data_IF_069895386853
#
_entry.id   IF_069895386853
#
_cell.length_a   1.000
_cell.length_b   1.000
_cell.length_c   1.000
_cell.angle_alpha   90.00
_cell.angle_beta   90.00
_cell.angle_gamma   90.00
#
_symmetry.space_group_name_H-M   'P 1'
#
loop_
_entity.id
_entity.type
_entity.pdbx_description
1 polymer ?
#
# COMPACT_ATOMS: atom_id res chain seq x y z
N UNK A 1 24.76 -3.65 35.14
CA UNK A 1 25.59 -4.70 34.65
C UNK A 1 27.05 -4.17 34.32
N UNK A 2 28.03 -5.06 34.82
CA UNK A 2 28.96 -4.48 34.07
C UNK A 2 29.72 -4.23 32.79
N UNK A 3 29.66 -3.71 31.78
CA UNK A 3 30.42 -3.81 31.02
C UNK A 3 32.00 -4.21 30.61
N UNK A 4 32.03 -5.32 30.10
CA UNK A 4 33.76 -5.69 30.10
C UNK A 4 34.50 -4.74 29.47
N UNK A 5 35.59 -4.15 30.00
CA UNK A 5 36.25 -3.08 29.47
C UNK A 5 37.21 -3.49 28.61
N UNK A 6 37.25 -2.82 27.51
CA UNK A 6 38.48 -3.03 26.29
C UNK A 6 39.63 -3.61 27.16
N UNK A 7 40.41 -3.60 27.76
CA UNK A 7 41.57 -3.77 28.04
C UNK A 7 41.78 -4.92 29.38
N UNK A 8 40.73 -5.62 29.51
CA UNK A 8 40.53 -6.53 30.49
C UNK A 8 41.31 -7.57 30.04
N UNK A 9 41.71 -8.82 30.55
CA UNK A 9 42.06 -10.32 30.49
C UNK A 9 40.42 -10.43 30.00
N UNK A 10 40.54 -11.26 28.60
CA UNK A 10 39.45 -11.78 27.93
C UNK A 10 39.09 -13.17 28.63
N UNK A 11 37.98 -13.07 28.86
CA UNK A 11 37.06 -14.39 29.66
C UNK A 11 36.83 -15.45 29.09
N UNK A 12 37.39 -15.58 27.61
CA UNK A 12 37.80 -17.10 27.20
C UNK A 12 39.01 -17.84 27.37
N UNK A 13 39.74 -17.11 28.59
CA UNK A 13 40.59 -17.90 29.24
C UNK A 13 41.94 -17.46 28.54
N UNK A 14 42.05 -16.67 27.30
CA UNK A 14 43.09 -16.73 26.44
C UNK A 14 44.56 -15.92 26.67
N UNK A 15 44.13 -15.29 28.39
CA UNK A 15 45.07 -14.58 28.92
C UNK A 15 45.35 -13.06 27.55
N UNK A 16 45.06 -12.91 26.79
CA UNK A 16 44.85 -11.55 26.10
C UNK A 16 43.98 -10.75 26.63
N UNK A 17 44.26 -9.52 26.32
CA UNK A 17 43.70 -8.19 26.13
C UNK A 17 42.19 -8.34 25.93
N UNK A 18 41.09 -8.17 26.05
CA UNK A 18 39.48 -8.76 25.29
C UNK A 18 39.50 -7.77 23.78
N UNK A 19 40.13 -6.51 24.08
CA UNK A 19 40.43 -6.13 22.57
C UNK A 19 41.15 -6.71 21.74
N UNK A 20 41.71 -7.64 22.06
CA UNK A 20 42.89 -8.46 21.01
C UNK A 20 42.35 -9.83 20.98
N UNK A 21 41.07 -10.22 21.32
CA UNK A 21 40.71 -11.45 21.53
C UNK A 21 39.31 -11.51 21.28
N UNK A 22 38.37 -11.96 21.96
CA UNK A 22 36.79 -11.50 21.51
C UNK A 22 36.18 -11.07 21.67
N UNK A 23 36.68 -9.55 21.16
CA UNK A 23 35.59 -8.22 20.90
C UNK A 23 35.74 -8.28 19.19
N UNK A 24 36.50 -8.08 18.63
CA UNK A 24 36.21 -8.29 16.95
C UNK A 24 34.87 -9.41 16.68
N UNK A 25 34.63 -10.90 17.27
CA UNK A 25 34.14 -12.04 17.10
C UNK A 25 32.84 -11.97 17.96
N UNK A 26 32.68 -11.09 18.99
CA UNK A 26 31.52 -10.57 19.65
C UNK A 26 30.59 -8.97 18.66
N UNK A 27 31.49 -8.33 18.09
CA UNK A 27 31.11 -7.26 17.47
C UNK A 27 30.49 -7.98 16.26
N UNK A 28 31.20 -8.83 15.56
CA UNK A 28 30.54 -9.57 14.38
C UNK A 28 29.14 -10.10 14.62
N UNK A 29 29.33 -10.83 16.05
CA UNK A 29 28.12 -11.94 16.45
C UNK A 29 26.92 -10.89 16.82
N UNK A 30 27.30 -9.61 17.02
CA UNK A 30 25.95 -8.10 17.48
C UNK A 30 25.39 -7.79 16.13
N UNK A 31 26.73 -7.69 15.41
CA UNK A 31 26.61 -7.36 13.54
C UNK A 31 25.59 -8.14 13.09
N UNK A 32 25.70 -9.74 13.05
CA UNK A 32 24.80 -10.47 12.51
C UNK A 32 23.71 -10.70 12.78
N UNK A 33 23.44 -10.83 14.32
CA UNK A 33 22.55 -10.45 15.29
C UNK A 33 21.19 -9.43 14.40
N UNK A 34 21.61 -8.24 14.71
CA UNK A 34 21.29 -6.86 13.89
C UNK A 34 21.07 -7.01 12.78
N UNK A 35 21.99 -7.45 11.95
CA UNK A 35 21.46 -8.03 10.63
C UNK A 35 20.05 -9.27 10.51
N UNK A 36 20.44 -10.38 11.32
CA UNK A 36 19.12 -11.02 11.01
C UNK A 36 17.87 -10.33 12.18
N UNK A 37 17.99 -9.73 13.11
CA UNK A 37 16.83 -8.84 13.26
C UNK A 37 16.45 -8.41 12.29
N UNK A 38 16.93 -7.36 11.76
CA UNK A 38 16.45 -6.24 10.86
C UNK A 38 15.74 -7.25 9.48
N UNK A 39 16.66 -8.26 8.71
CA UNK A 39 15.75 -9.24 7.63
C UNK A 39 14.55 -10.20 8.25
N UNK A 40 14.16 -10.27 9.86
CA UNK A 40 13.36 -10.48 10.39
C UNK A 40 12.15 -10.06 10.35
N UNK A 41 12.28 -8.74 10.95
CA UNK A 41 11.61 -7.67 11.17
C UNK A 41 10.44 -7.20 9.46
N UNK A 42 11.95 -7.32 8.70
CA UNK A 42 11.60 -7.10 7.01
C UNK A 42 10.76 -8.14 6.31
N UNK A 43 10.66 -9.43 6.79
CA UNK A 43 9.89 -10.10 6.57
C UNK A 43 8.56 -10.28 7.30
N UNK A 44 8.66 -9.95 8.49
CA UNK A 44 7.72 -10.20 9.27
C UNK A 44 6.39 -8.49 9.02
N UNK A 45 7.12 -8.06 8.28
CA UNK A 45 6.90 -6.98 7.08
C UNK A 45 6.17 -7.14 6.14
N UNK A 46 6.40 -8.07 5.78
CA UNK A 46 6.11 -8.77 3.98
C UNK A 46 4.90 -9.62 4.46
N UNK A 47 3.96 -9.39 5.10
CA UNK A 47 2.80 -9.70 5.16
C UNK A 47 1.75 -9.86 3.54
N UNK A 48 1.59 -10.79 3.23
CA UNK A 48 1.28 -10.63 1.43
C UNK A 48 0.10 -9.79 1.95
N UNK A 49 0.06 -8.75 0.78
CA UNK A 49 -1.26 -8.33 1.15
C UNK A 49 -2.32 -9.51 -0.25
N UNK A 50 -3.23 -9.88 0.15
CA UNK A 50 -4.22 -10.79 -0.52
C UNK A 50 -5.07 -10.21 -0.77
N UNK A 51 -6.28 -10.55 -1.74
CA UNK A 51 -7.28 -10.44 -1.88
C UNK A 51 -8.62 -10.15 -0.33
N UNK A 52 -8.24 -11.32 -0.30
CA UNK A 52 -8.84 -11.47 1.05
C UNK A 52 -8.64 -10.68 2.33
N UNK A 53 -7.82 -10.17 2.58
CA UNK A 53 -6.86 -9.29 3.35
C UNK A 53 -7.46 -7.60 2.47
N UNK A 54 -7.14 -7.42 1.97
CA UNK A 54 -7.88 -6.11 1.06
C UNK A 54 -9.47 -5.83 0.94
N UNK A 55 -10.23 -7.04 0.64
CA UNK A 55 -11.36 -6.95 0.78
C UNK A 55 -11.76 -7.27 2.60
N UNK A 56 -11.54 -7.64 3.83
CA UNK A 56 -11.30 -7.16 5.07
C UNK A 56 -11.62 -5.64 5.54
N UNK A 57 -10.04 -5.45 4.77
CA UNK A 57 -9.77 -4.42 5.33
C UNK A 57 -10.48 -3.13 4.66
N UNK A 58 -11.44 -3.39 3.00
CA UNK A 58 -12.36 -2.43 2.59
C UNK A 58 -13.87 -2.92 3.67
N UNK A 59 -14.02 -3.86 4.36
CA UNK A 59 -15.35 -4.27 5.18
C UNK A 59 -14.98 -3.46 6.66
N UNK A 60 -13.97 -3.00 6.92
CA UNK A 60 -13.57 -2.01 8.22
C UNK A 60 -13.34 -0.66 7.92
N UNK A 61 -13.84 -0.43 6.36
CA UNK A 61 -14.07 1.60 6.36
C UNK A 61 -14.89 2.24 6.87
N UNK A 62 -14.85 3.17 7.05
CA UNK A 62 -16.15 3.98 6.86
C UNK A 62 -17.25 4.20 5.65
N UNK A 63 -17.98 3.84 4.81
CA UNK A 63 -18.96 4.01 3.67
C UNK A 63 -19.96 4.65 3.58
N UNK A 64 -20.07 5.99 3.05
CA UNK A 64 -21.03 6.77 3.12
C UNK A 64 -23.08 6.01 2.24
N UNK A 65 -22.25 5.15 1.36
CA UNK A 65 -23.34 4.09 0.47
C UNK A 65 -22.76 2.95 0.30
N UNK A 66 -23.68 1.77 0.51
CA UNK A 66 -23.10 -0.06 0.23
C UNK A 66 -22.72 0.40 -0.86
N UNK A 67 -23.13 0.90 -2.16
CA UNK A 67 -22.82 1.07 -3.34
C UNK A 67 -21.27 1.41 -3.52
N UNK A 68 -20.86 1.84 -2.51
CA UNK A 68 -19.16 2.49 -2.76
C UNK A 68 -18.58 1.69 -1.60
N UNK A 69 -18.79 0.49 -1.00
CA UNK A 69 -17.84 -0.16 -1.07
C UNK A 69 -17.71 -1.49 -1.82
N UNK A 70 -19.78 -1.81 -2.70
CA UNK A 70 -19.20 -2.64 -3.67
C UNK A 70 -18.14 -2.61 -4.59
N UNK A 71 -18.30 -1.03 -5.11
CA UNK A 71 -17.21 -0.94 -5.70
C UNK A 71 -15.77 -0.81 -5.79
N UNK A 72 -15.18 -1.07 -4.27
CA UNK A 72 -13.81 -1.02 -4.04
C UNK A 72 -13.78 -2.64 -3.58
N UNK A 73 -14.68 -3.25 -3.45
CA UNK A 73 -14.59 -4.95 -3.82
C UNK A 73 -14.81 -4.91 -5.09
N UNK A 74 -15.36 -4.98 -5.79
CA UNK A 74 -15.28 -4.93 -7.38
C UNK A 74 -14.14 -4.47 -8.40
N UNK A 75 -13.76 -3.48 -7.38
CA UNK A 75 -11.96 -3.01 -7.82
C UNK A 75 -10.96 -3.96 -7.87
N UNK A 76 -10.69 -4.35 -6.22
CA UNK A 76 -10.18 -5.38 -6.04
C UNK A 76 -10.44 -7.03 -6.88
N UNK A 77 -11.24 -7.63 -7.12
CA UNK A 77 -11.20 -8.63 -7.89
C UNK A 77 -11.41 -8.39 -9.13
N UNK A 78 -11.50 -6.88 -9.94
CA UNK A 78 -10.94 -7.14 -11.51
C UNK A 78 -9.74 -6.76 -11.80
N UNK A 79 -8.72 -6.11 -10.47
CA UNK A 79 -7.23 -5.73 -10.57
C UNK A 79 -6.44 -6.88 -10.07
N UNK A 80 -7.20 -7.81 -9.36
CA UNK A 80 -6.38 -9.36 -8.95
C UNK A 80 -5.51 -9.45 -10.25
N UNK A 81 -4.29 -10.07 -10.09
CA UNK A 81 -3.82 -10.95 -11.24
C UNK A 81 -3.20 -10.08 -12.02
N UNK A 82 -3.74 -8.69 -12.57
CA UNK A 82 -2.97 -7.86 -13.41
C UNK A 82 -2.19 -6.49 -13.05
N UNK A 83 -2.20 -6.31 -11.69
CA UNK A 83 -2.02 -5.30 -11.19
C UNK A 83 -1.28 -5.58 -9.70
N UNK A 84 -0.50 -5.34 -9.42
CA UNK A 84 0.52 -5.11 -7.79
C UNK A 84 -0.05 -4.95 -6.58
N UNK A 85 0.09 -5.62 -5.79
CA UNK A 85 -1.44 -5.89 -4.36
C UNK A 85 -1.77 -4.36 -4.02
N UNK A 86 -0.17 -3.37 -3.94
CA UNK A 86 0.08 -2.34 -3.76
C UNK A 86 -0.57 -0.96 -4.80
N UNK A 87 -1.13 -1.25 -5.78
CA UNK A 87 -1.24 -0.46 -6.59
C UNK A 87 -2.88 -0.82 -6.56
N UNK A 88 -3.56 -2.02 -6.08
CA UNK A 88 -5.12 -2.41 -6.18
C UNK A 88 -5.73 -1.67 -4.36
N UNK A 89 -4.62 -1.68 -3.84
CA UNK A 89 -5.10 -0.69 -2.53
C UNK A 89 -5.20 0.67 -2.30
N UNK A 90 -4.14 1.17 -3.59
CA UNK A 90 -4.49 2.69 -3.68
C UNK A 90 -5.23 3.35 -4.70
N UNK A 91 -5.55 1.80 -5.54
CA UNK A 91 -7.56 2.06 -6.14
C UNK A 91 -8.41 2.47 -5.36
N UNK A 92 -8.30 1.53 -4.02
CA UNK A 92 -9.53 1.24 -3.55
C UNK A 92 -9.35 2.88 -2.24
N UNK A 93 -8.23 3.09 -2.03
CA UNK A 93 -8.06 4.24 -1.32
C UNK A 93 -8.50 5.64 -2.46
N UNK A 94 -8.11 5.41 -3.68
CA UNK A 94 -8.44 6.83 -4.52
C UNK A 94 -9.91 6.80 -4.77
N UNK A 95 -10.56 5.41 -4.55
CA UNK A 95 -12.14 5.45 -5.04
C UNK A 95 -12.76 6.03 -3.20
N UNK A 96 -12.44 5.54 -2.39
CA UNK A 96 -12.94 5.67 -1.08
C UNK A 96 -12.62 7.32 -0.80
N UNK A 97 -11.50 7.68 -1.02
CA UNK A 97 -11.58 9.34 -0.92
C UNK A 97 -11.99 10.28 -1.68
N UNK A 98 -12.69 9.75 -2.76
CA UNK A 98 -13.53 10.60 -3.67
C UNK A 98 -15.08 10.20 -3.16
N UNK A 99 -15.36 9.11 -3.12
CA UNK A 99 -16.83 8.79 -2.89
C UNK A 99 -17.02 9.47 -1.68
N UNK A 100 -15.95 9.59 -0.72
CA UNK A 100 -16.13 10.21 0.48
C UNK A 100 -16.57 11.82 0.61
N UNK A 101 -15.46 12.51 -0.43
CA UNK A 101 -15.32 13.77 -0.01
C UNK A 101 -16.58 13.80 -1.20
N UNK A 102 -17.29 13.54 -1.86
CA UNK A 102 -18.36 13.90 -3.06
C UNK A 102 -19.59 13.79 -2.88
N UNK A 103 -20.38 13.84 -3.49
CA UNK A 103 -21.39 13.22 -3.84
C UNK A 103 -22.27 12.37 -4.94
N UNK A 104 -21.90 11.31 -4.82
CA UNK A 104 -22.08 10.49 -5.80
C UNK A 104 -24.12 10.43 -6.74
N UNK A 105 -24.57 10.66 -7.37
CA UNK A 105 -25.59 10.36 -7.98
C UNK A 105 -25.78 8.71 -7.69
N UNK A 106 -27.30 8.56 -7.20
CA UNK A 106 -27.07 6.80 -7.45
C UNK A 106 -27.93 6.15 -8.77
N UNK A 107 -27.83 7.18 -9.35
CA UNK A 107 -28.36 6.51 -11.02
C UNK A 107 -27.06 6.39 -11.50
N UNK A 108 -25.92 6.55 -10.79
CA UNK A 108 -24.62 6.69 -11.41
C UNK A 108 -24.14 4.72 -11.34
N UNK A 109 -24.30 3.61 -12.11
CA UNK A 109 -23.53 2.51 -11.99
C UNK A 109 -21.78 2.23 -10.97
N UNK A 110 -21.41 1.62 -9.69
CA UNK A 110 -20.57 1.26 -9.33
C UNK A 110 -19.05 1.46 -10.87
N UNK A 111 -19.59 0.68 -11.86
CA UNK A 111 -18.80 0.09 -12.58
C UNK A 111 -18.23 1.41 -13.43
N UNK A 112 -18.92 2.30 -13.77
CA UNK A 112 -18.72 3.96 -13.98
C UNK A 112 -17.52 4.25 -13.70
N UNK A 113 -17.35 4.59 -12.10
CA UNK A 113 -16.20 4.88 -11.30
C UNK A 113 -15.07 3.66 -11.33
N UNK A 114 -15.42 2.29 -11.01
CA UNK A 114 -13.92 1.56 -11.07
C UNK A 114 -13.32 1.50 -12.42
N UNK A 115 -14.39 1.69 -13.34
CA UNK A 115 -13.49 1.48 -14.82
C UNK A 115 -12.48 2.89 -15.31
N UNK A 116 -12.66 3.83 -14.19
CA UNK A 116 -11.95 5.20 -14.43
C UNK A 116 -10.95 5.24 -13.38
N UNK A 117 -11.27 4.08 -12.19
CA UNK A 117 -9.90 4.57 -11.26
C UNK A 117 -9.02 3.23 -11.96
N UNK A 118 -9.12 2.30 -12.46
CA UNK A 118 -8.44 1.30 -13.04
C UNK A 118 -7.73 1.86 -13.99
N UNK A 119 -8.56 2.79 -15.16
CA UNK A 119 -7.56 3.66 -15.83
C UNK A 119 -6.87 4.34 -15.53
N UNK A 120 -6.96 5.02 -14.37
CA UNK A 120 -6.16 6.24 -13.65
C UNK A 120 -5.19 5.74 -12.74
N UNK A 121 -5.14 4.50 -12.18
CA UNK A 121 -4.16 3.52 -12.22
C UNK A 121 -3.08 2.89 -13.09
N UNK A 122 -4.11 2.57 -14.09
CA UNK A 122 -3.29 2.20 -15.37
C UNK A 122 -1.98 2.94 -15.97
N UNK A 123 -2.35 4.33 -16.18
CA UNK A 123 -1.66 5.33 -16.17
C UNK A 123 -0.78 6.00 -15.06
N UNK A 124 -0.79 6.14 -14.00
CA UNK A 124 -0.16 6.09 -13.03
C UNK A 124 1.42 5.22 -12.76
N UNK A 125 1.24 3.96 -13.50
CA UNK A 125 1.72 2.79 -13.11
C UNK A 125 2.53 2.69 -14.99
N UNK A 126 1.96 3.38 -15.80
CA UNK A 126 2.56 2.99 -16.97
C UNK A 126 2.22 1.54 -17.40
N UNK A 127 1.25 1.12 -17.45
CA UNK A 127 0.53 -0.07 -17.96
C UNK A 127 -0.61 0.21 -19.16
N UNK A 128 0.07 -0.34 -20.07
CA UNK A 128 -0.48 -0.11 -21.64
C UNK A 128 -1.82 -1.01 -21.61
N UNK A 129 -2.59 -0.28 -21.65
CA UNK A 129 -3.65 -0.30 -21.44
C UNK A 129 -5.51 1.10 -22.29
N UNK A 130 -5.76 1.25 -22.87
CA UNK A 130 -6.59 1.49 -23.34
C UNK A 130 -7.84 2.10 -23.12
N UNK A 131 -8.54 2.91 -22.81
CA UNK A 131 -9.96 3.74 -22.23
C UNK A 131 -10.66 2.42 -22.68
N UNK A 132 -10.96 1.95 -24.27
CA UNK A 132 -11.52 1.14 -24.85
C UNK A 132 -11.36 0.36 -23.99
N UNK A 133 -10.45 -0.67 -24.30
CA UNK A 133 -10.49 -2.06 -23.36
C UNK A 133 -10.38 -2.25 -21.81
N UNK A 134 -10.32 -1.47 -20.86
CA UNK A 134 -11.41 -1.12 -19.51
C UNK A 134 -12.66 -0.88 -19.48
N UNK A 135 -13.10 0.13 -20.31
CA UNK A 135 -14.49 0.38 -20.57
C UNK A 135 -15.51 -0.80 -21.15
N UNK A 136 -14.75 -1.94 -21.82
CA UNK A 136 -15.22 -3.12 -21.97
C UNK A 136 -15.28 -4.13 -20.89
N UNK A 137 -13.94 -3.86 -19.92
CA UNK A 137 -13.98 -4.68 -19.39
C UNK A 137 -15.06 -4.67 -17.44
N UNK A 138 -15.79 -3.38 -17.78
CA UNK A 138 -16.62 -3.19 -16.84
C UNK A 138 -18.09 -3.21 -17.66
N UNK A 139 -18.57 -3.17 -18.98
CA UNK A 139 -19.53 -2.95 -19.29
C UNK A 139 -19.60 -1.29 -19.30
N UNK A 140 -19.53 -0.45 -19.37
CA UNK A 140 -19.77 0.61 -19.78
C UNK A 140 -19.19 1.28 -21.01
N UNK A 141 -19.19 2.24 -21.07
CA UNK A 141 -18.80 3.47 -22.60
C UNK A 141 -17.53 4.09 -21.99
N UNK A 142 -16.64 4.09 -23.43
CA UNK A 142 -15.40 5.14 -23.51
C UNK A 142 -15.74 6.53 -22.88
N UNK A 143 -17.34 6.76 -23.09
CA UNK A 143 -17.23 8.12 -22.85
C UNK A 143 -17.42 8.33 -21.55
N UNK A 144 -18.25 7.09 -20.80
CA UNK A 144 -18.61 7.22 -19.61
C UNK A 144 -17.29 7.56 -19.11
N UNK A 145 -16.52 6.44 -19.08
CA UNK A 145 -14.83 6.16 -18.31
C UNK A 145 -14.15 7.78 -18.13
N UNK A 146 -14.17 8.58 -19.78
CA UNK A 146 -13.26 9.30 -19.84
C UNK A 146 -13.77 10.31 -18.74
N UNK A 147 -15.46 10.58 -19.11
CA UNK A 147 -16.17 11.45 -17.59
C UNK A 147 -15.58 11.25 -16.71
N UNK A 148 -16.07 10.29 -16.24
CA UNK A 148 -15.49 9.85 -14.77
C UNK A 148 -13.90 10.11 -14.25
N UNK A 149 -13.15 9.79 -15.28
CA UNK A 149 -11.65 9.67 -15.16
C UNK A 149 -11.37 10.96 -15.08
N UNK A 150 -12.03 12.21 -15.60
CA UNK A 150 -11.61 13.32 -15.97
C UNK A 150 -11.97 14.21 -14.27
N UNK A 151 -13.35 13.93 -13.74
CA UNK A 151 -13.69 14.13 -12.34
C UNK A 151 -12.76 13.39 -11.02
N UNK A 152 -12.34 12.40 -11.30
CA UNK A 152 -11.34 12.07 -10.18
C UNK A 152 -10.05 12.70 -10.42
N UNK A 153 -9.88 12.75 -11.66
CA UNK A 153 -8.09 13.66 -11.78
C UNK A 153 -8.25 15.09 -11.55
N UNK A 154 -9.58 15.52 -11.79
CA UNK A 154 -9.62 17.16 -11.45
C UNK A 154 -9.50 17.56 -9.63
N UNK A 155 -10.64 16.46 -9.50
CA UNK A 155 -10.41 16.47 -7.56
C UNK A 155 -9.27 15.67 -7.22
N UNK A 156 -8.21 15.02 -7.75
CA UNK A 156 -7.19 14.96 -6.46
C UNK A 156 -6.29 16.28 -7.19
N UNK A 157 -6.44 16.52 -8.31
CA UNK A 157 -5.45 17.98 -8.69
C UNK A 157 -5.88 19.08 -7.31
N UNK A 158 -7.47 19.30 -7.67
CA UNK A 158 -7.47 20.31 -6.05
C UNK A 158 -6.86 20.02 -4.85
N UNK A 159 -7.48 18.85 -4.49
CA UNK A 159 -6.55 18.34 -3.16
C UNK A 159 -4.98 18.42 -2.76
N UNK A 160 -4.45 17.90 -4.24
CA UNK A 160 -2.89 18.05 -4.33
C UNK A 160 -2.44 19.88 -3.99
N UNK A 161 -2.92 20.57 -4.56
CA UNK A 161 -3.26 22.45 -4.78
C UNK A 161 -3.55 22.65 -3.23
N UNK A 162 -4.15 22.06 -2.60
CA UNK A 162 -4.67 22.61 -1.57
C UNK A 162 -4.00 21.93 0.07
N UNK A 163 -2.65 21.76 -0.26
CA UNK A 163 -2.02 20.98 0.53
C UNK A 163 -2.32 20.00 1.07
N UNK A 164 -1.07 18.74 1.34
CA UNK A 164 -1.28 17.11 1.98
C UNK A 164 -2.02 16.96 3.47
N UNK A 165 -3.10 16.54 3.33
CA UNK A 165 -3.52 16.29 4.90
C UNK A 165 -2.24 15.42 5.68
N UNK A 166 -1.82 15.69 6.87
CA UNK A 166 -0.97 14.94 7.48
C UNK A 166 -1.57 13.52 7.79
N UNK A 167 -1.03 12.45 7.22
CA UNK A 167 -1.43 11.25 7.53
C UNK A 167 -3.04 10.49 6.90
N UNK A 168 -3.41 10.56 6.15
CA UNK A 168 -4.45 9.91 5.59
C UNK A 168 -4.85 8.76 6.21
N UNK A 169 -5.31 8.42 7.09
CA UNK A 169 -5.36 7.51 7.78
C UNK A 169 -6.27 6.23 7.19
N UNK A 170 -6.96 6.48 6.07
CA UNK A 170 -7.39 5.71 5.37
C UNK A 170 -6.91 4.85 4.61
N UNK A 171 -5.77 5.17 4.41
CA UNK A 171 -4.53 4.14 4.21
C UNK A 171 -4.01 3.02 5.04
N UNK A 172 -4.48 1.88 4.38
CA UNK A 172 -4.03 1.04 5.34
C UNK A 172 -2.51 1.02 5.91
N UNK A 173 -2.27 0.89 7.21
CA UNK A 173 -0.90 0.55 7.73
C UNK A 173 0.20 -0.46 7.46
N UNK A 174 -0.08 -0.65 5.68
CA UNK A 174 0.93 -2.49 5.56
C UNK A 174 2.06 -1.98 6.38
N UNK A 175 2.10 -3.06 7.47
CA UNK A 175 2.45 -3.34 8.50
C UNK A 175 4.25 -4.53 7.60
#
# INVERSE_FOLDING_TARGET
MNKLGRNEPCPCGSNLKYKRCCMEKDQTQAREQAAKANQAAKAAAAVPVTVEGMNKWISELSWKRPEDQEAAELLVTRMDGEYEPNVIVRAVWVWHCYADETNISAAIKPESYCAAVEYLMSEAHDVPVTQKAVAAKYGVSPTTLSKRNKELTEFFSERAANGVQPNDERVPVMA
#
